data_IF_464058178104
#
_entry.id   IF_464058178104
#
_cell.length_a   1.000
_cell.length_b   1.000
_cell.length_c   1.000
_cell.angle_alpha   90.00
_cell.angle_beta   90.00
_cell.angle_gamma   90.00
#
_symmetry.space_group_name_H-M   'P 1'
#
loop_
_entity.id
_entity.type
_entity.pdbx_description
1 polymer ?
#
# COMPACT_ATOMS: atom_id res chain seq x y z
N UNK A 1 -4.68 0.32 -3.57
CA UNK A 1 -4.59 0.29 -1.99
C UNK A 1 -5.82 0.17 -1.58
N UNK A 2 -6.38 -0.56 -1.04
CA UNK A 2 -8.11 -1.06 -0.37
C UNK A 2 -7.88 -1.28 0.90
N UNK A 3 -9.62 -1.12 1.27
CA UNK A 3 -9.66 -1.18 2.83
C UNK A 3 -9.45 -2.58 2.90
N UNK A 4 -9.19 -3.40 3.76
CA UNK A 4 -8.64 -4.87 4.08
C UNK A 4 -10.06 -5.47 4.35
N UNK A 5 -10.92 -4.60 4.86
CA UNK A 5 -12.02 -5.65 4.87
C UNK A 5 -12.91 -6.27 3.38
N UNK A 6 -12.89 -5.45 2.41
CA UNK A 6 -13.00 -5.71 1.07
C UNK A 6 -11.93 -6.68 0.17
N UNK A 7 -10.59 -7.11 0.53
CA UNK A 7 -9.63 -8.13 0.23
C UNK A 7 -10.42 -9.52 1.07
N UNK A 8 -10.56 -10.53 0.08
CA UNK A 8 -10.95 -11.42 0.75
C UNK A 8 -10.24 -12.72 0.14
N UNK A 9 -9.33 -13.64 1.79
CA UNK A 9 -8.32 -14.17 0.73
C UNK A 9 -9.80 -15.82 0.51
N UNK A 10 -9.36 -16.44 -0.82
CA UNK A 10 -10.37 -17.09 -1.04
C UNK A 10 -9.73 -18.56 -0.96
N UNK A 11 -8.84 -18.63 -1.03
CA UNK A 11 -7.70 -20.01 -0.98
C UNK A 11 -6.29 -19.63 -0.43
N UNK A 12 -5.82 -20.88 0.02
CA UNK A 12 -3.98 -20.65 0.21
C UNK A 12 -3.85 -19.65 1.52
N UNK A 13 -4.00 -20.36 2.42
CA UNK A 13 -4.32 -19.83 3.94
C UNK A 13 -2.96 -20.50 4.49
N UNK A 14 -3.02 -21.79 4.18
CA UNK A 14 -1.50 -22.51 4.61
C UNK A 14 -0.10 -22.27 4.13
N UNK A 15 -0.42 -21.49 2.86
CA UNK A 15 0.65 -21.08 1.37
C UNK A 15 0.92 -19.75 1.70
N UNK A 16 0.49 -18.81 2.72
CA UNK A 16 0.83 -17.47 2.83
C UNK A 16 1.67 -17.34 3.86
N UNK A 17 2.70 -16.59 3.79
CA UNK A 17 3.85 -15.77 5.22
C UNK A 17 3.45 -14.68 5.39
N UNK A 18 3.77 -13.90 6.72
CA UNK A 18 3.37 -12.51 6.96
C UNK A 18 5.20 -11.95 7.05
N UNK A 19 5.77 -11.38 6.14
CA UNK A 19 7.22 -10.75 6.29
C UNK A 19 7.25 -9.61 6.59
N UNK A 20 7.95 -9.35 7.44
CA UNK A 20 8.43 -8.04 8.19
C UNK A 20 9.73 -7.47 7.35
N UNK A 21 9.20 -6.68 6.87
CA UNK A 21 10.60 -5.92 5.83
C UNK A 21 10.71 -4.39 6.06
N UNK A 22 12.24 -4.21 6.60
CA UNK A 22 12.48 -2.82 6.68
C UNK A 22 12.28 -2.02 5.51
N UNK A 23 11.98 -0.94 5.71
CA UNK A 23 12.07 0.26 4.60
C UNK A 23 13.15 1.31 5.25
N UNK A 24 13.01 2.36 4.36
CA UNK A 24 14.02 3.68 4.37
C UNK A 24 13.54 4.29 5.72
N UNK A 25 12.07 4.52 6.17
CA UNK A 25 11.61 5.51 7.38
C UNK A 25 11.96 4.91 8.69
N UNK A 26 12.72 3.23 8.69
CA UNK A 26 12.31 2.50 10.04
C UNK A 26 11.27 1.79 10.25
N UNK A 27 9.95 2.90 10.12
CA UNK A 27 9.24 1.85 10.64
C UNK A 27 8.76 0.38 9.99
N UNK A 28 9.55 -0.07 8.53
CA UNK A 28 9.26 -0.83 7.84
C UNK A 28 8.23 -1.52 7.50
N UNK A 29 7.28 -2.51 6.75
CA UNK A 29 5.78 -3.12 6.51
C UNK A 29 5.64 -4.63 6.34
N UNK A 30 4.70 -4.62 6.69
CA UNK A 30 4.22 -6.16 6.88
C UNK A 30 4.13 -6.62 5.35
N UNK A 31 4.52 -7.54 4.56
CA UNK A 31 4.42 -7.97 3.12
C UNK A 31 3.40 -9.61 3.27
N UNK A 32 2.95 -9.60 2.70
CA UNK A 32 2.01 -10.79 2.38
C UNK A 32 2.59 -11.74 1.35
N UNK A 33 3.39 -12.73 1.39
CA UNK A 33 3.43 -13.57 0.71
C UNK A 33 3.35 -15.03 0.49
N UNK A 34 3.58 -15.46 -0.73
CA UNK A 34 2.58 -16.75 -1.08
C UNK A 34 4.58 -17.64 -0.72
N UNK A 35 3.95 -18.73 0.01
CA UNK A 35 5.64 -19.77 0.84
C UNK A 35 6.03 -20.53 -0.64
N UNK A 36 5.34 -20.99 -1.18
CA UNK A 36 5.78 -21.50 -2.81
C UNK A 36 6.62 -20.91 -3.13
N UNK A 37 5.95 -19.74 -4.17
CA UNK A 37 6.48 -19.01 -5.31
C UNK A 37 7.29 -18.16 -4.82
N UNK A 38 6.88 -17.61 -3.43
CA UNK A 38 7.71 -16.27 -2.56
C UNK A 38 7.04 -14.96 -3.39
N UNK A 39 6.04 -14.79 -4.19
CA UNK A 39 5.41 -13.76 -4.80
C UNK A 39 4.97 -12.89 -3.83
N UNK A 40 4.91 -11.79 -3.67
CA UNK A 40 4.37 -10.38 -2.52
C UNK A 40 3.07 -10.83 -3.25
N UNK A 41 2.09 -10.74 -2.84
CA UNK A 41 0.45 -10.82 -2.95
C UNK A 41 0.05 -9.31 -2.36
N UNK A 42 0.03 -8.67 -1.26
CA UNK A 42 0.18 -7.42 -0.64
C UNK A 42 0.92 -7.27 0.44
N UNK A 43 0.64 -5.97 0.59
CA UNK A 43 1.38 -5.44 1.99
C UNK A 43 0.58 -4.63 2.63
N UNK A 44 0.89 -4.23 4.12
CA UNK A 44 0.30 -3.33 5.17
C UNK A 44 1.11 -2.98 5.47
N UNK A 45 1.42 -0.78 5.85
CA UNK A 45 1.84 0.07 6.13
C UNK A 45 1.60 0.15 7.51
N UNK A 46 2.87 0.49 8.30
CA UNK A 46 2.18 1.37 9.57
C UNK A 46 1.69 2.23 9.63
N UNK A 47 1.46 3.13 8.53
CA UNK A 47 0.46 4.06 8.66
C UNK A 47 -0.60 4.09 8.89
N UNK A 48 -1.27 2.70 8.54
CA UNK A 48 -3.03 2.23 9.15
C UNK A 48 -2.87 0.83 9.51
N UNK A 49 -1.95 -0.05 9.46
CA UNK A 49 -2.03 -1.01 9.96
C UNK A 49 -2.81 -1.79 9.04
N UNK A 50 -2.98 -3.07 9.53
CA UNK A 50 -3.62 -3.94 8.56
C UNK A 50 -4.83 -3.72 7.62
N UNK A 51 -5.28 -2.37 8.77
CA UNK A 51 -6.91 -1.72 8.03
C UNK A 51 -7.01 -1.50 6.73
N UNK A 52 -5.42 -1.29 5.87
CA UNK A 52 -5.41 -0.89 4.98
C UNK A 52 -4.77 -2.11 3.88
N UNK A 53 -5.11 -2.58 2.83
CA UNK A 53 -4.05 -3.68 1.76
C UNK A 53 -3.71 -2.93 1.07
N UNK A 54 -2.35 -3.20 0.26
CA UNK A 54 -1.30 -2.73 -0.71
C UNK A 54 -1.24 -3.92 -1.75
N UNK A 55 -2.17 -4.03 -2.33
CA UNK A 55 -2.34 -5.63 -3.48
C UNK A 55 -1.54 -4.95 -4.99
N UNK A 56 -0.72 -6.29 -4.68
CA UNK A 56 0.13 -5.63 -6.11
C UNK A 56 -0.66 -6.29 -7.61
N UNK A 57 -0.47 -5.44 -8.16
CA UNK A 57 -1.55 -5.26 -9.09
C UNK A 57 -1.37 -6.60 -10.25
N UNK A 58 -0.20 -6.44 -10.41
CA UNK A 58 0.65 -7.47 -11.26
C UNK A 58 0.26 -8.95 -11.16
N UNK A 59 -0.41 -8.89 -9.96
CA UNK A 59 -0.95 -10.47 -9.47
C UNK A 59 -2.08 -11.02 -10.00
N UNK A 60 -2.60 -10.29 -10.38
CA UNK A 60 -4.47 -9.75 -10.71
C UNK A 60 -4.72 -11.16 -11.93
N UNK A 61 -5.76 -11.35 -12.22
CA UNK A 61 -5.58 -11.73 -13.67
C UNK A 61 -5.78 -11.03 -15.17
N UNK A 62 -6.35 -9.89 -14.60
CA UNK A 62 -6.28 -9.00 -16.02
C UNK A 62 -5.63 -7.68 -15.41
N UNK A 63 -4.25 -7.53 -15.00
CA UNK A 63 -3.54 -6.70 -14.58
C UNK A 63 -3.44 -5.42 -15.35
N UNK A 64 -3.84 -5.32 -16.59
CA UNK A 64 -3.73 -4.48 -17.21
C UNK A 64 -5.13 -3.18 -17.10
N UNK A 65 -5.89 -3.58 -16.09
CA UNK A 65 -6.61 -2.95 -15.81
C UNK A 65 -6.37 -1.90 -15.23
N UNK A 66 -5.53 -1.85 -14.32
CA UNK A 66 -5.43 -0.57 -13.29
C UNK A 66 -3.71 -0.38 -13.48
N UNK A 67 -4.05 0.38 -14.31
CA UNK A 67 -3.12 1.40 -14.95
C UNK A 67 -2.23 1.97 -13.88
N UNK A 68 -0.79 2.74 -13.69
CA UNK A 68 -0.72 3.61 -12.47
C UNK A 68 -1.66 4.74 -13.17
N UNK A 69 -1.95 5.29 -12.08
CA UNK A 69 -2.64 7.21 -12.29
C UNK A 69 -1.85 8.41 -11.30
N UNK A 70 -0.52 7.61 -11.02
CA UNK A 70 0.59 8.26 -10.40
C UNK A 70 2.02 7.93 -10.74
N UNK A 71 3.48 8.43 -10.61
CA UNK A 71 4.53 7.97 -10.44
C UNK A 71 5.16 8.94 -9.45
N UNK A 72 5.23 7.89 -8.15
CA UNK A 72 6.03 8.92 -6.91
C UNK A 72 7.62 8.30 -6.86
N UNK A 73 8.08 9.35 -5.83
CA UNK A 73 9.63 9.03 -6.01
C UNK A 73 10.90 8.85 -7.01
N UNK A 74 10.24 9.40 -7.77
CA UNK A 74 10.58 9.66 -9.56
C UNK A 74 12.30 10.47 -9.47
N UNK A 75 12.71 11.00 -8.49
CA UNK A 75 14.12 11.51 -8.23
C UNK A 75 15.18 10.87 -8.22
N UNK A 76 14.94 9.65 -8.03
CA UNK A 76 16.04 8.26 -7.54
C UNK A 76 15.87 7.19 -9.00
N UNK A 77 14.54 7.88 -10.17
CA UNK A 77 14.68 7.05 -10.97
C UNK A 77 15.72 6.67 -12.32
N UNK A 78 15.71 5.34 -12.63
CA UNK A 78 17.44 5.12 -13.53
C UNK A 78 17.21 5.59 -15.25
N UNK A 79 18.13 6.06 -15.81
CA UNK A 79 18.11 6.91 -17.09
C UNK A 79 16.87 5.94 -18.24
N UNK A 80 16.85 5.04 -18.22
CA UNK A 80 16.36 3.66 -18.78
C UNK A 80 14.93 3.65 -18.31
N UNK A 81 14.50 4.11 -17.32
CA UNK A 81 12.85 4.21 -16.85
C UNK A 81 12.20 5.44 -17.55
N UNK A 82 11.06 5.26 -18.14
CA UNK A 82 10.33 6.29 -19.30
C UNK A 82 8.88 6.01 -18.52
N UNK A 83 8.52 7.52 -18.39
CA UNK A 83 6.64 7.29 -18.05
C UNK A 83 5.98 7.73 -19.33
N UNK A 84 5.08 6.69 -19.41
CA UNK A 84 3.37 7.54 -20.07
C UNK A 84 3.55 9.00 -19.78
N UNK A 85 3.26 9.82 -21.29
CA UNK A 85 3.15 11.08 -21.14
C UNK A 85 1.74 12.04 -20.59
N UNK A 86 0.79 10.68 -20.29
CA UNK A 86 -0.80 11.55 -20.04
C UNK A 86 -0.30 11.23 -18.20
N UNK A 87 0.36 10.11 -17.71
CA UNK A 87 0.31 10.19 -16.50
C UNK A 87 1.01 10.77 -15.26
N UNK A 88 0.31 11.30 -14.71
CA UNK A 88 1.46 12.42 -13.02
C UNK A 88 3.04 12.16 -13.08
N UNK A 89 3.54 12.91 -12.94
CA UNK A 89 4.98 12.07 -12.21
C UNK A 89 6.05 13.31 -11.11
N UNK A 90 6.03 12.98 -9.83
CA UNK A 90 6.36 13.57 -9.18
C UNK A 90 7.44 13.22 -8.30
N UNK A 91 8.47 13.82 -7.85
CA UNK A 91 10.07 13.20 -7.46
C UNK A 91 9.87 12.52 -6.61
N UNK A 92 8.89 12.95 -4.94
CA UNK A 92 8.67 12.70 -3.91
C UNK A 92 7.24 12.07 -4.16
N UNK A 93 6.19 12.59 -3.56
CA UNK A 93 4.80 12.49 -3.11
C UNK A 93 3.87 13.10 -3.53
N UNK A 94 2.41 13.34 -3.37
CA UNK A 94 1.68 14.24 -4.14
C UNK A 94 0.30 14.18 -3.06
N UNK A 95 -0.24 15.08 -2.83
CA UNK A 95 -1.38 15.89 -2.00
C UNK A 95 -2.65 15.07 -2.91
N UNK A 96 -3.04 14.06 -2.03
CA UNK A 96 -4.46 13.03 -2.01
C UNK A 96 -5.78 13.78 -2.92
N UNK A 97 -5.79 14.18 -2.55
CA UNK A 97 -6.70 16.02 -2.39
C UNK A 97 -6.95 16.06 -4.02
N UNK A 98 -5.92 16.58 -4.48
CA UNK A 98 -5.23 16.85 -5.85
C UNK A 98 -5.69 15.83 -6.73
N UNK A 99 -5.38 14.53 -6.69
CA UNK A 99 -4.96 13.01 -7.59
C UNK A 99 -6.27 12.50 -7.29
N UNK A 100 -6.80 12.22 -6.08
CA UNK A 100 -7.68 11.12 -5.98
C UNK A 100 -9.15 11.04 -6.28
N UNK A 101 -9.83 10.50 -6.68
CA UNK A 101 -11.26 10.09 -7.30
C UNK A 101 -12.34 10.85 -5.89
N UNK A 102 -13.75 11.65 -5.93
CA UNK A 102 -13.95 11.83 -4.83
C UNK A 102 -14.52 10.77 -3.95
N UNK A 103 -14.82 9.60 -4.43
CA UNK A 103 -15.08 8.16 -4.19
C UNK A 103 -13.90 7.88 -3.00
N UNK A 104 -12.76 7.97 -3.62
CA UNK A 104 -11.96 6.91 -3.00
C UNK A 104 -11.61 8.35 -1.68
N UNK A 105 -11.82 9.46 -1.53
CA UNK A 105 -11.36 10.14 -1.36
C UNK A 105 -12.79 9.94 0.24
N UNK A 106 -13.86 9.62 -0.48
CA UNK A 106 -14.90 9.68 1.14
C UNK A 106 -14.52 8.52 1.37
N UNK A 107 -14.03 7.14 1.00
CA UNK A 107 -13.71 5.86 1.42
C UNK A 107 -12.70 5.91 2.37
N UNK A 108 -12.17 6.84 2.18
CA UNK A 108 -10.87 7.08 3.00
C UNK A 108 -11.05 8.01 4.25
N UNK A 109 -11.83 8.67 4.29
CA UNK A 109 -12.58 9.46 4.99
C UNK A 109 -13.59 8.60 6.23
N UNK A 110 -14.05 7.73 5.49
CA UNK A 110 -14.79 7.17 6.65
C UNK A 110 -13.70 5.87 7.37
N UNK A 111 -12.57 5.45 6.95
CA UNK A 111 -11.55 4.92 7.49
C UNK A 111 -11.07 5.22 8.58
N UNK A 112 -11.47 6.65 8.22
CA UNK A 112 -10.12 7.70 9.43
C UNK A 112 -10.40 7.93 10.76
N UNK A 113 -11.27 7.52 10.85
CA UNK A 113 -11.55 6.91 12.62
C UNK A 113 -11.09 5.83 13.32
N UNK A 114 -11.08 4.96 12.06
CA UNK A 114 -10.11 3.50 12.48
C UNK A 114 -8.32 3.50 12.65
N UNK A 115 -8.15 4.19 11.72
CA UNK A 115 -6.91 4.62 11.69
C UNK A 115 -6.18 5.06 12.56
N UNK A 116 -7.29 6.42 13.31
CA UNK A 116 -6.66 7.33 14.31
C UNK A 116 -6.70 6.54 16.11
N UNK A 117 -7.49 5.20 15.89
CA UNK A 117 -7.48 4.25 17.18
C UNK A 117 -6.94 3.61 17.02
N UNK A 118 -6.11 2.81 15.46
CA UNK A 118 -4.69 2.31 15.48
C UNK A 118 -3.47 2.74 16.30
N UNK A 119 -3.50 4.83 15.45
CA UNK A 119 -2.23 4.80 15.75
C UNK A 119 -2.44 5.38 17.25
N UNK A 120 -3.35 5.79 18.09
CA UNK A 120 -3.46 5.80 19.59
C UNK A 120 -2.84 4.61 19.71
N UNK A 121 -3.04 3.76 19.62
CA UNK A 121 -2.96 2.33 20.40
C UNK A 121 -1.27 2.00 20.22
N UNK A 122 -0.71 2.35 18.84
CA UNK A 122 0.68 1.67 18.40
C UNK A 122 1.28 2.92 19.25
N UNK A 123 0.60 4.40 19.67
CA UNK A 123 1.74 4.73 20.59
C UNK A 123 1.83 4.89 22.06
N UNK A 124 0.75 4.04 22.28
CA UNK A 124 0.58 3.76 24.05
C UNK A 124 1.09 2.52 24.31
N UNK A 125 1.67 1.89 23.34
CA UNK A 125 2.45 0.81 23.39
C UNK A 125 3.84 0.47 23.29
N UNK A 126 4.13 2.01 23.88
CA UNK A 126 5.72 2.52 23.53
C UNK A 126 6.87 2.29 22.49
N UNK A 127 5.42 1.75 20.97
CA UNK A 127 5.97 1.24 19.83
C UNK A 127 5.92 2.89 19.15
N UNK A 128 5.93 4.10 20.08
CA UNK A 128 6.18 5.32 19.64
C UNK A 128 7.21 5.15 18.46
N UNK A 129 7.08 5.07 17.21
CA UNK A 129 8.41 5.55 15.98
C UNK A 129 8.70 6.65 16.09
N UNK A 130 10.53 6.33 16.76
CA UNK A 130 11.31 7.21 16.15
C UNK A 130 11.81 7.05 14.82
#
# INVERSE_FOLDING_TARGET
MIESDRLALLKGEAEIEIVNTPSASGKGQEIVRCTNCRVALWSHYPSAGRLISFVRVGTLDEPSSLPPDIHIFTSTKLKWVVFPPDVPVVETYYEREEIWSKESLARRAALQPAVERYQEELAKRGLSQS
#
